data_IF_290367949234
#
_entry.id   IF_290367949234
#
_cell.length_a   1.000
_cell.length_b   1.000
_cell.length_c   1.000
_cell.angle_alpha   90.00
_cell.angle_beta   90.00
_cell.angle_gamma   90.00
#
_symmetry.space_group_name_H-M   'P 1'
#
loop_
_entity.id
_entity.type
_entity.pdbx_description
1 polymer ?
#
# COMPACT_ATOMS: atom_id res chain seq x y z
N UNK A 1 13.24 41.00 59.65
CA UNK A 1 13.86 39.41 58.80
C UNK A 1 14.04 39.77 57.67
N UNK A 2 14.95 40.24 56.86
CA UNK A 2 15.53 40.12 55.88
C UNK A 2 16.38 38.85 55.46
N UNK A 3 16.18 37.73 54.43
CA UNK A 3 16.53 36.94 53.93
C UNK A 3 16.47 37.04 52.64
N UNK A 4 17.01 37.70 52.07
CA UNK A 4 17.35 37.54 50.35
C UNK A 4 18.27 36.62 50.42
N UNK A 5 18.08 35.45 50.17
CA UNK A 5 19.23 34.19 50.32
C UNK A 5 18.91 33.03 48.80
N UNK A 6 19.72 33.71 47.54
CA UNK A 6 19.82 32.72 46.95
C UNK A 6 18.52 32.91 45.85
N UNK A 7 19.28 33.38 44.49
CA UNK A 7 18.60 33.46 43.38
C UNK A 7 19.56 32.93 42.07
N UNK A 8 20.79 32.68 42.50
CA UNK A 8 21.83 32.59 41.36
C UNK A 8 21.87 30.86 40.78
N UNK A 9 21.07 30.20 41.49
CA UNK A 9 21.00 28.89 40.93
C UNK A 9 19.51 28.56 40.05
N UNK A 10 18.41 29.62 40.58
CA UNK A 10 17.05 29.39 40.30
C UNK A 10 16.68 29.64 38.54
N UNK A 11 18.00 30.67 38.19
CA UNK A 11 17.47 31.30 36.48
C UNK A 11 18.40 30.30 36.09
N UNK A 12 19.35 29.37 36.32
CA UNK A 12 20.12 28.17 35.75
C UNK A 12 19.08 26.74 35.33
N UNK A 13 18.47 26.81 36.73
CA UNK A 13 17.35 25.66 36.69
C UNK A 13 15.81 25.35 35.56
N UNK A 14 15.64 27.41 35.41
CA UNK A 14 13.89 27.88 34.54
C UNK A 14 14.57 27.52 33.20
N UNK A 15 15.89 27.81 32.66
CA UNK A 15 16.54 27.88 31.74
C UNK A 15 16.63 26.03 31.25
N UNK A 16 17.47 25.59 32.09
CA UNK A 16 17.60 24.18 31.50
C UNK A 16 16.13 23.51 31.63
N UNK A 17 14.77 23.92 32.78
CA UNK A 17 13.79 23.07 31.95
C UNK A 17 13.08 23.61 30.63
N UNK A 18 13.21 25.04 30.72
CA UNK A 18 12.41 25.24 29.38
C UNK A 18 13.26 24.97 28.38
N UNK A 19 14.69 25.12 28.09
CA UNK A 19 15.50 24.68 26.97
C UNK A 19 15.24 23.03 26.80
N UNK A 20 15.08 22.11 27.71
CA UNK A 20 14.66 21.00 27.61
C UNK A 20 13.40 20.51 27.50
N UNK A 21 12.58 21.60 27.74
CA UNK A 21 11.41 21.41 27.20
C UNK A 21 10.77 21.79 25.51
N UNK A 22 11.82 22.84 25.20
CA UNK A 22 11.66 23.17 23.99
C UNK A 22 12.69 22.03 22.55
N UNK A 23 13.34 21.09 23.32
CA UNK A 23 14.17 20.53 23.20
C UNK A 23 13.56 19.20 22.50
N UNK A 24 12.71 18.34 23.63
CA UNK A 24 11.99 17.28 23.50
C UNK A 24 10.66 17.97 22.34
N UNK A 25 10.00 19.02 22.54
CA UNK A 25 8.93 19.21 21.65
C UNK A 25 9.39 19.47 20.16
N UNK A 26 10.46 19.63 19.92
CA UNK A 26 11.53 19.51 18.62
C UNK A 26 11.19 17.58 18.00
N UNK A 27 11.98 17.11 19.53
CA UNK A 27 11.88 15.40 18.99
C UNK A 27 10.35 14.72 18.90
N UNK A 28 9.64 15.05 19.42
CA UNK A 28 8.42 14.92 18.89
C UNK A 28 7.60 14.95 18.02
N UNK A 29 7.48 16.63 17.52
CA UNK A 29 7.22 16.66 16.28
C UNK A 29 8.21 16.18 14.96
N UNK A 30 9.33 15.62 14.96
CA UNK A 30 10.00 14.86 14.19
C UNK A 30 9.95 13.68 14.38
N UNK A 31 9.49 13.01 15.52
CA UNK A 31 9.01 11.55 15.70
C UNK A 31 7.80 11.82 14.74
N UNK A 32 6.63 12.26 14.99
CA UNK A 32 5.01 12.28 14.34
C UNK A 32 5.68 12.72 12.94
N UNK A 33 6.64 13.58 12.45
CA UNK A 33 6.65 13.49 10.94
C UNK A 33 7.28 12.50 10.04
N UNK A 34 7.89 11.94 10.97
CA UNK A 34 8.89 10.81 10.23
C UNK A 34 7.32 9.73 10.20
N UNK A 35 6.98 9.36 11.53
CA UNK A 35 5.59 8.10 11.30
C UNK A 35 4.98 8.48 10.14
N UNK A 36 4.41 9.79 10.24
CA UNK A 36 3.53 10.47 9.25
C UNK A 36 3.95 10.09 7.57
N UNK A 37 5.42 10.30 7.54
CA UNK A 37 5.90 10.05 6.29
C UNK A 37 6.07 8.78 5.58
N UNK A 38 6.53 7.98 6.43
CA UNK A 38 6.72 6.41 6.68
C UNK A 38 5.22 5.88 6.18
N UNK A 39 3.78 6.93 6.85
CA UNK A 39 2.66 6.13 6.76
C UNK A 39 2.25 6.19 5.00
N UNK A 40 2.64 7.70 4.70
CA UNK A 40 2.48 7.64 3.03
C UNK A 40 3.49 6.89 2.22
N UNK A 41 4.26 7.10 2.61
CA UNK A 41 5.37 5.89 1.46
C UNK A 41 4.89 4.57 1.62
N UNK A 42 3.94 4.23 2.43
CA UNK A 42 3.37 2.48 2.37
C UNK A 42 2.20 2.43 1.56
N UNK A 43 1.48 4.05 1.78
CA UNK A 43 0.02 4.08 0.85
C UNK A 43 0.52 4.22 -0.67
N UNK A 44 1.88 5.07 -0.63
CA UNK A 44 2.24 4.92 -2.02
C UNK A 44 2.64 3.77 -2.23
N UNK A 45 3.15 2.80 -2.11
CA UNK A 45 3.83 1.70 -2.24
C UNK A 45 2.45 0.52 -2.52
N UNK A 46 1.44 0.38 -2.08
CA UNK A 46 -0.19 -0.35 -1.75
C UNK A 46 -0.16 0.04 -3.21
N UNK A 47 -0.45 1.74 -3.66
CA UNK A 47 -1.06 1.76 -4.45
C UNK A 47 -0.39 1.53 -6.31
N UNK A 48 1.08 1.68 -6.15
CA UNK A 48 2.13 1.35 -6.93
C UNK A 48 1.99 -0.16 -7.26
N UNK A 49 1.61 -1.34 -6.21
CA UNK A 49 1.80 -2.41 -6.60
C UNK A 49 0.45 -2.55 -6.57
N UNK A 50 -0.86 -1.79 -6.36
CA UNK A 50 -2.24 -2.58 -6.94
C UNK A 50 -1.71 -2.47 -8.74
N UNK A 51 -1.45 -1.18 -9.25
CA UNK A 51 -1.22 -0.58 -10.31
C UNK A 51 -0.46 -1.52 -10.84
N UNK A 52 0.46 -2.13 -10.70
CA UNK A 52 1.70 -3.16 -11.14
C UNK A 52 0.87 -4.22 -11.47
N UNK A 53 0.05 -5.03 -10.47
CA UNK A 53 -0.81 -6.05 -10.51
C UNK A 53 -1.62 -5.59 -11.92
N UNK A 54 -2.45 -4.70 -12.12
CA UNK A 54 -3.22 -4.17 -12.97
C UNK A 54 -2.82 -4.59 -14.81
N UNK A 55 -1.37 -3.54 -14.91
CA UNK A 55 -0.34 -4.11 -16.60
C UNK A 55 -0.32 -4.61 -16.27
N UNK A 56 0.08 -5.72 -15.49
CA UNK A 56 0.66 -6.94 -15.58
C UNK A 56 -0.01 -8.05 -16.42
N UNK A 57 0.63 -8.29 -17.70
CA UNK A 57 -0.24 -9.37 -18.62
C UNK A 57 0.90 -9.80 -19.17
N UNK A 58 1.04 -10.92 -19.39
CA UNK A 58 2.00 -12.52 -20.02
C UNK A 58 1.28 -12.93 -21.34
N UNK A 59 0.09 -12.17 -21.97
CA UNK A 59 -0.35 -13.14 -23.02
C UNK A 59 -0.93 -14.18 -22.89
N UNK A 60 -1.08 -14.93 -22.09
CA UNK A 60 -1.31 -16.56 -21.77
C UNK A 60 -2.67 -16.62 -22.39
N UNK A 61 -2.67 -18.21 -22.85
CA UNK A 61 -3.57 -18.51 -23.56
C UNK A 61 -4.90 -18.57 -22.36
N UNK A 62 -4.56 -18.67 -21.21
CA UNK A 62 -5.71 -18.83 -20.53
C UNK A 62 -6.11 -17.64 -19.41
N UNK A 63 -6.80 -17.08 -18.58
CA UNK A 63 -6.76 -15.89 -17.33
C UNK A 63 -6.38 -16.31 -16.52
N UNK A 64 -5.81 -17.97 -15.96
CA UNK A 64 -5.47 -17.97 -14.83
C UNK A 64 -4.06 -18.02 -14.67
N UNK A 65 -3.78 -18.26 -15.79
CA UNK A 65 -2.12 -17.93 -16.02
C UNK A 65 -1.09 -16.79 -15.79
N UNK A 66 -1.99 -15.75 -15.86
CA UNK A 66 -1.79 -14.27 -15.80
C UNK A 66 -2.10 -14.25 -14.27
N UNK A 67 -2.26 -13.97 -13.47
CA UNK A 67 -2.02 -13.70 -12.05
C UNK A 67 -1.05 -14.01 -11.36
N UNK A 68 -0.97 -15.67 -11.01
CA UNK A 68 0.58 -15.71 -10.33
C UNK A 68 1.20 -14.48 -11.17
N UNK A 69 1.67 -14.27 -12.08
CA UNK A 69 2.78 -13.71 -12.44
C UNK A 69 2.29 -11.69 -12.27
N UNK A 70 1.12 -11.48 -12.21
CA UNK A 70 0.84 -10.37 -12.11
C UNK A 70 0.83 -9.63 -10.55
N UNK A 71 0.71 -11.07 -9.29
CA UNK A 71 0.79 -11.28 -8.03
C UNK A 71 3.01 -11.05 -7.52
N UNK A 72 3.67 -11.45 -8.58
CA UNK A 72 5.20 -11.83 -8.33
C UNK A 72 5.17 -9.94 -8.58
N UNK A 73 5.04 -9.28 -9.68
CA UNK A 73 5.35 -8.49 -9.69
C UNK A 73 4.75 -7.36 -8.96
N UNK A 74 3.68 -7.22 -8.73
CA UNK A 74 3.24 -6.51 -7.35
C UNK A 74 3.95 -6.21 -6.20
N UNK A 75 4.36 -7.48 -6.33
CA UNK A 75 5.31 -8.08 -4.72
C UNK A 75 6.50 -7.01 -5.06
N UNK A 76 6.94 -6.75 -6.40
CA UNK A 76 8.15 -6.79 -6.57
C UNK A 76 8.17 -5.47 -6.48
N UNK A 77 7.35 -4.42 -7.19
CA UNK A 77 7.50 -3.53 -7.32
C UNK A 77 6.99 -2.69 -5.45
N UNK A 78 6.31 -3.39 -4.89
CA UNK A 78 6.20 -3.14 -3.33
C UNK A 78 7.52 -3.10 -2.82
N UNK A 79 8.34 -4.42 -2.93
CA UNK A 79 9.96 -4.56 -2.16
C UNK A 79 10.30 -3.89 -2.70
N UNK A 80 10.18 -2.91 -3.89
CA UNK A 80 11.34 -1.48 -3.87
C UNK A 80 10.92 -0.45 -3.52
N UNK A 81 9.72 0.06 -2.81
CA UNK A 81 9.66 1.03 -2.43
C UNK A 81 9.64 0.83 -0.37
N UNK A 82 9.17 -0.46 0.29
CA UNK A 82 9.55 -0.10 1.55
C UNK A 82 10.47 -1.35 1.43
N UNK A 83 11.16 -1.23 2.02
CA UNK A 83 12.27 -2.07 2.63
C UNK A 83 12.35 -2.60 3.79
N UNK A 84 11.71 -3.77 4.36
CA UNK A 84 11.59 -3.97 5.53
C UNK A 84 10.63 -5.31 5.97
N UNK A 85 10.97 -6.08 6.98
CA UNK A 85 10.16 -6.95 7.64
C UNK A 85 9.09 -6.76 8.23
N UNK A 86 8.89 -5.49 8.34
CA UNK A 86 7.58 -5.10 8.94
C UNK A 86 6.23 -4.61 8.62
N UNK A 87 6.73 -4.75 6.95
CA UNK A 87 5.55 -4.84 6.26
C UNK A 87 4.74 -6.09 4.83
N UNK A 88 4.13 -6.27 5.33
CA UNK A 88 3.05 -7.38 4.66
C UNK A 88 2.65 -7.02 3.60
N UNK A 89 2.46 -7.37 2.86
CA UNK A 89 0.99 -7.18 1.33
C UNK A 89 0.69 -8.16 1.03
N UNK A 90 -0.52 -8.13 0.53
CA UNK A 90 -1.68 -8.83 0.59
C UNK A 90 -2.39 -8.90 -0.19
N UNK A 91 -2.59 -9.72 -1.92
CA UNK A 91 -3.08 -9.07 -2.72
C UNK A 91 -5.05 -9.24 -2.49
N UNK A 92 -5.67 -9.12 -2.40
CA UNK A 92 -7.53 -9.32 -2.24
C UNK A 92 -8.38 -9.53 -3.36
N UNK A 93 -8.45 -10.31 -3.25
CA UNK A 93 -9.47 -11.49 -4.24
C UNK A 93 -11.25 -11.68 -4.22
N UNK A 94 -11.69 -11.31 -4.56
CA UNK A 94 -13.18 -11.92 -3.83
C UNK A 94 -13.96 -13.07 -5.06
N UNK A 95 -13.95 -14.37 -4.35
CA UNK A 95 -14.73 -15.29 -5.14
C UNK A 95 -16.06 -15.23 -5.10
N UNK A 96 -15.94 -15.06 -6.68
CA UNK A 96 -17.95 -15.22 -7.61
C UNK A 96 -18.06 -16.52 -8.00
N UNK A 97 -18.51 -17.85 -7.37
CA UNK A 97 -19.03 -18.48 -8.40
C UNK A 97 -17.59 -19.13 -8.88
N UNK A 98 -16.71 -19.73 -8.06
CA UNK A 98 -15.48 -20.23 -8.82
C UNK A 98 -14.87 -19.66 -9.34
N UNK A 99 -14.84 -18.09 -9.40
CA UNK A 99 -14.00 -17.29 -10.56
C UNK A 99 -13.19 -15.81 -8.89
N UNK A 100 -11.93 -16.07 -9.32
CA UNK A 100 -11.74 -14.88 -8.07
C UNK A 100 -11.17 -13.51 -8.72
N UNK A 101 -12.21 -12.34 -8.68
CA UNK A 101 -11.65 -11.13 -9.17
C UNK A 101 -10.72 -10.67 -8.13
N UNK A 102 -9.29 -9.88 -8.79
CA UNK A 102 -8.95 -9.02 -7.97
C UNK A 102 -9.60 -7.67 -7.81
N UNK A 103 -9.56 -7.41 -6.53
CA UNK A 103 -9.89 -6.21 -6.17
C UNK A 103 -9.19 -4.79 -5.91
N UNK A 104 -7.74 -5.00 -5.33
CA UNK A 104 -7.07 -4.47 -4.74
C UNK A 104 -5.91 -5.29 -4.08
N UNK A 105 -4.96 -4.15 -3.50
CA UNK A 105 -3.92 -4.43 -2.24
C UNK A 105 -4.07 -4.05 -1.37
N UNK A 106 -3.99 -4.95 0.09
CA UNK A 106 -3.44 -4.38 1.50
C UNK A 106 -2.54 -4.71 1.87
N UNK A 107 -1.57 -3.78 2.50
CA UNK A 107 -0.62 -3.56 3.35
C UNK A 107 -0.81 -2.99 5.05
N UNK A 108 0.01 -3.87 5.34
CA UNK A 108 -0.23 -3.97 6.68
C UNK A 108 0.49 -3.60 7.55
N UNK A 109 1.22 -2.58 8.43
CA UNK A 109 2.58 -2.37 9.08
C UNK A 109 2.41 -1.85 10.32
N UNK A 110 3.36 -1.90 11.25
CA UNK A 110 3.24 -1.54 12.87
C UNK A 110 4.29 -0.79 12.87
N UNK A 111 3.91 0.55 13.48
CA UNK A 111 4.73 1.54 14.15
C UNK A 111 4.64 1.62 15.50
N UNK A 112 6.09 2.58 16.14
CA UNK A 112 5.71 2.83 17.28
C UNK A 112 5.20 4.52 17.14
N UNK A 113 4.62 4.66 17.46
CA UNK A 113 4.13 6.16 17.23
C UNK A 113 4.79 7.26 18.76
N UNK A 114 5.32 6.18 19.77
CA UNK A 114 5.65 7.21 21.27
C UNK A 114 7.43 7.14 20.59
N UNK A 115 8.17 8.50 21.20
CA UNK A 115 9.19 8.46 21.36
C UNK A 115 9.92 8.09 22.33
N UNK A 116 9.24 8.02 23.38
CA UNK A 116 9.73 6.80 25.00
C UNK A 116 8.77 6.51 25.46
N UNK A 117 8.75 5.42 26.29
CA UNK A 117 8.18 4.71 26.81
C UNK A 117 7.05 5.29 28.07
N UNK A 118 7.68 6.81 28.47
CA UNK A 118 6.23 7.84 29.37
C UNK A 118 6.16 8.31 28.63
N UNK A 119 6.69 8.80 26.97
CA UNK A 119 5.91 10.09 26.28
C UNK A 119 5.14 8.93 25.05
N UNK A 120 3.84 8.64 25.04
CA UNK A 120 3.25 8.16 23.76
C UNK A 120 3.06 6.71 23.81
N UNK A 121 3.01 5.55 24.63
CA UNK A 121 2.02 4.47 25.18
C UNK A 121 3.23 3.77 25.05
N UNK A 122 3.10 2.59 25.11
CA UNK A 122 3.85 1.47 25.05
C UNK A 122 3.87 0.34 23.80
N UNK A 123 2.53 0.16 23.23
CA UNK A 123 2.39 -0.26 22.30
C UNK A 123 2.09 -0.39 21.00
N UNK A 124 3.15 -0.79 19.90
CA UNK A 124 2.97 -0.52 18.56
C UNK A 124 1.22 -0.63 17.57
N UNK A 125 1.51 0.52 17.75
CA UNK A 125 0.03 0.57 16.50
C UNK A 125 0.36 -0.27 15.09
N UNK A 126 -0.87 -1.41 14.85
CA UNK A 126 -0.78 -1.57 13.91
C UNK A 126 -1.91 -1.17 12.58
N UNK A 127 -1.37 -0.36 11.68
CA UNK A 127 -1.88 0.55 10.63
C UNK A 127 -2.34 -0.63 9.50
N UNK A 128 -3.53 -0.10 8.77
CA UNK A 128 -3.78 -0.72 7.01
C UNK A 128 -3.38 0.32 6.26
N UNK A 129 -3.32 0.04 4.95
CA UNK A 129 -3.73 0.65 3.52
C UNK A 129 -4.09 -0.12 2.81
N UNK A 130 -5.00 0.79 2.31
CA UNK A 130 -5.69 -0.08 0.97
C UNK A 130 -5.68 0.49 -0.10
N UNK A 131 -5.74 -0.24 -1.41
CA UNK A 131 -5.58 0.49 -2.70
C UNK A 131 -6.99 -0.53 -3.37
N UNK A 132 -7.76 -0.38 -3.23
CA UNK A 132 -9.15 -1.13 -4.45
C UNK A 132 -8.88 0.06 -5.75
N UNK A 133 -8.50 -0.89 -6.51
CA UNK A 133 -8.23 -0.48 -7.58
C UNK A 133 -9.10 -1.97 -8.75
N UNK A 134 -10.17 -2.21 -9.46
CA UNK A 134 -10.60 -2.91 -9.74
C UNK A 134 -9.68 -3.41 -11.02
N UNK A 135 -9.82 -4.24 -11.46
CA UNK A 135 -8.89 -4.83 -12.77
C UNK A 135 -10.12 -5.00 -13.94
N UNK A 136 -9.22 -4.65 -14.65
CA UNK A 136 -9.57 -4.56 -16.58
C UNK A 136 -9.29 -5.91 -16.74
N UNK A 137 -10.36 -7.27 -17.10
CA UNK A 137 -9.97 -8.50 -17.63
C UNK A 137 -9.00 -8.56 -18.38
N UNK A 138 -8.01 -9.48 -18.18
CA UNK A 138 -6.69 -9.68 -18.83
C UNK A 138 -7.08 -9.60 -20.39
N UNK A 139 -6.52 -9.43 -21.32
CA UNK A 139 -6.74 -9.57 -22.94
C UNK A 139 -6.65 -11.38 -23.31
N UNK A 140 -6.33 -12.10 -22.86
CA UNK A 140 -7.13 -13.21 -22.84
C UNK A 140 -8.45 -13.86 -22.63
N UNK A 141 -8.83 -12.94 -21.66
CA UNK A 141 -10.45 -12.82 -21.29
C UNK A 141 -11.04 -12.21 -22.25
N UNK A 142 -10.55 -11.17 -22.46
CA UNK A 142 -11.25 -10.46 -23.48
C UNK A 142 -11.32 -10.70 -25.00
N UNK A 143 -10.38 -11.38 -25.30
CA UNK A 143 -10.80 -12.40 -26.80
C UNK A 143 -11.45 -13.48 -26.63
N UNK A 144 -11.32 -14.40 -25.76
CA UNK A 144 -12.20 -15.48 -25.15
C UNK A 144 -13.93 -14.85 -25.30
N UNK A 145 -14.16 -13.59 -24.72
CA UNK A 145 -15.27 -13.13 -24.56
C UNK A 145 -15.97 -12.76 -25.91
N UNK A 146 -14.99 -12.01 -26.94
CA UNK A 146 -15.13 -11.30 -27.75
C UNK A 146 -15.29 -12.40 -28.96
N UNK A 147 -14.84 -13.70 -28.89
CA UNK A 147 -15.03 -15.05 -29.26
C UNK A 147 -16.36 -15.75 -29.07
N UNK A 148 -16.45 -15.38 -27.83
CA UNK A 148 -17.99 -16.26 -27.48
C UNK A 148 -19.07 -15.63 -27.98
N UNK A 149 -19.33 -14.26 -28.43
CA UNK A 149 -19.95 -13.15 -28.86
C UNK A 149 -20.16 -13.39 -30.20
N UNK A 150 -19.07 -13.62 -31.21
CA UNK A 150 -19.19 -14.01 -32.56
C UNK A 150 -19.37 -15.11 -32.51
N UNK A 151 -19.44 -15.90 -31.70
CA UNK A 151 -20.22 -17.32 -31.91
C UNK A 151 -21.21 -17.57 -31.53
N UNK A 152 -21.82 -16.46 -31.13
CA UNK A 152 -23.26 -16.37 -30.83
C UNK A 152 -24.25 -15.77 -32.18
N UNK A 153 -23.38 -14.83 -32.86
CA UNK A 153 -24.14 -14.49 -33.67
C UNK A 153 -24.09 -15.11 -35.02
N UNK A 154 -22.59 -16.06 -35.30
CA UNK A 154 -22.23 -16.85 -36.49
C UNK A 154 -22.85 -18.13 -36.68
N UNK A 155 -23.36 -18.31 -35.28
CA UNK A 155 -23.79 -19.97 -35.65
C UNK A 155 -23.33 -20.92 -35.05
N UNK A 156 -21.47 -20.76 -34.13
CA UNK A 156 -20.85 -21.54 -33.91
C UNK A 156 -19.54 -21.81 -34.99
N UNK A 157 -19.04 -20.94 -35.28
CA UNK A 157 -17.72 -20.51 -36.45
C UNK A 157 -16.60 -20.46 -35.55
N UNK A 158 -15.71 -20.85 -35.93
CA UNK A 158 -14.61 -20.84 -35.16
C UNK A 158 -13.69 -19.53 -35.56
N UNK A 159 -13.34 -18.93 -33.90
CA UNK A 159 -12.51 -17.57 -34.47
C UNK A 159 -10.95 -17.95 -34.34
N UNK A 160 -11.06 -18.11 -35.71
CA UNK A 160 -9.89 -18.51 -36.99
C UNK A 160 -9.84 -16.71 -37.36
N UNK A 161 -9.81 -15.97 -36.80
CA UNK A 161 -10.01 -14.73 -38.02
C UNK A 161 -9.00 -13.93 -36.89
N UNK A 162 -8.25 -13.19 -37.47
CA UNK A 162 -7.39 -12.38 -36.37
C UNK A 162 -8.18 -10.81 -36.10
N UNK A 163 -9.46 -10.87 -34.79
CA UNK A 163 -9.52 -9.53 -34.57
C UNK A 163 -8.74 -8.76 -34.08
N UNK A 164 -8.84 -7.60 -34.34
CA UNK A 164 -8.31 -6.39 -33.47
C UNK A 164 -9.35 -6.30 -32.39
N UNK A 165 -8.43 -6.56 -31.12
CA UNK A 165 -9.36 -5.95 -29.65
C UNK A 165 -9.46 -4.44 -29.46
N UNK A 166 -10.05 -3.83 -29.50
CA UNK A 166 -9.62 -2.31 -29.38
C UNK A 166 -9.68 -2.11 -28.04
N UNK A 167 -9.12 -1.47 -27.25
CA UNK A 167 -8.51 -1.32 -25.65
C UNK A 167 -9.95 -0.24 -25.48
N UNK A 168 -11.27 -0.84 -24.76
CA UNK A 168 -11.98 0.30 -23.67
C UNK A 168 -12.24 -0.39 -22.53
N UNK A 169 -11.44 -1.62 -21.47
CA UNK A 169 -11.46 -3.00 -20.96
C UNK A 169 -12.32 -3.57 -22.10
N UNK A 170 -11.83 -4.12 -23.13
CA UNK A 170 -12.44 -4.82 -24.10
C UNK A 170 -13.36 -3.92 -25.41
#
# INVERSE_FOLDING_TARGET
MRSLKTCSGQSTIEFLITFGFTLLLIFVLLKISLNVTNGYLVHYATYAASRAFLVADNFANSPEGNDGLADTQAEKVFKQIVAGNTVTMTTQKISVAQKSVFVGVRAEFTQKLAFSDVIGGKQPVTFVSESYIGRSPPMSECVMRTCAAIRMITGGTACSFNVTVDDNGC
#
